data_IF_506998302908
#
_entry.id   IF_506998302908
#
_cell.length_a   1.000
_cell.length_b   1.000
_cell.length_c   1.000
_cell.angle_alpha   90.00
_cell.angle_beta   90.00
_cell.angle_gamma   90.00
#
_symmetry.space_group_name_H-M   'P 1'
#
loop_
_entity.id
_entity.type
_entity.pdbx_description
1 polymer ?
#
# COMPACT_ATOMS: atom_id res chain seq x y z
N UNK A 1 7.34 -4.78 -18.48
CA UNK A 1 5.67 -4.20 -18.37
C UNK A 1 5.47 -4.03 -16.67
N UNK A 2 4.68 -2.74 -16.96
CA UNK A 2 4.16 -2.46 -15.46
C UNK A 2 2.74 -2.00 -15.63
N UNK A 3 2.32 -3.09 -14.73
CA UNK A 3 0.92 -2.97 -14.51
C UNK A 3 0.24 -3.36 -12.57
N UNK A 4 -0.27 -1.95 -13.12
CA UNK A 4 -1.28 -1.79 -11.56
C UNK A 4 -1.66 -2.85 -11.42
N UNK A 5 -1.94 -3.29 -10.46
CA UNK A 5 -2.72 -4.70 -9.78
C UNK A 5 -3.39 -4.12 -8.88
N UNK A 6 -3.14 -3.42 -7.51
CA UNK A 6 -4.35 -3.33 -6.54
C UNK A 6 -3.63 -1.27 -6.08
N UNK A 7 -4.72 -0.67 -6.05
CA UNK A 7 -4.54 1.34 -5.54
C UNK A 7 -5.73 0.78 -4.12
N UNK A 8 -5.05 1.47 -3.13
CA UNK A 8 -5.69 1.66 -2.11
C UNK A 8 -5.61 3.53 -2.18
N UNK A 9 -6.40 4.27 -1.96
CA UNK A 9 -6.71 5.44 -1.91
C UNK A 9 -7.24 6.00 -0.71
N UNK A 10 -6.02 6.69 -0.16
CA UNK A 10 -6.25 6.83 1.39
C UNK A 10 -7.40 8.62 1.76
N UNK A 11 -8.13 8.19 2.26
CA UNK A 11 -8.84 9.61 2.14
C UNK A 11 -8.39 10.66 2.84
N UNK A 12 -8.83 12.20 2.33
CA UNK A 12 -8.26 13.10 2.68
C UNK A 12 -8.76 13.20 4.52
N UNK A 13 -8.19 14.08 5.27
CA UNK A 13 -8.57 13.81 6.31
C UNK A 13 -9.86 14.51 7.06
N UNK A 14 -10.13 15.77 5.93
CA UNK A 14 -11.32 16.17 5.60
C UNK A 14 -12.67 15.71 5.77
N UNK A 15 -12.20 14.30 5.03
CA UNK A 15 -13.68 13.26 4.89
C UNK A 15 -13.40 12.26 5.54
N UNK A 16 -13.17 12.32 6.66
CA UNK A 16 -12.32 11.34 7.89
C UNK A 16 -13.50 11.71 8.83
N UNK A 17 -14.36 12.55 8.83
CA UNK A 17 -15.31 13.26 9.74
C UNK A 17 -14.98 12.89 11.16
N UNK A 18 -13.79 13.70 11.75
CA UNK A 18 -13.07 12.77 13.30
C UNK A 18 -13.84 14.09 14.19
N UNK A 19 -13.94 13.34 15.13
CA UNK A 19 -14.51 14.25 16.52
C UNK A 19 -13.45 15.19 16.62
N UNK A 20 -14.04 16.55 16.89
CA UNK A 20 -13.24 17.33 17.65
C UNK A 20 -12.21 17.06 18.33
N UNK A 21 -10.88 17.75 18.20
CA UNK A 21 -9.70 17.30 19.24
C UNK A 21 -9.15 16.05 18.78
N UNK A 22 -9.60 15.42 17.19
CA UNK A 22 -9.09 14.12 16.95
C UNK A 22 -8.25 14.91 15.51
N UNK A 23 -6.78 14.32 15.57
CA UNK A 23 -6.75 14.33 14.68
C UNK A 23 -5.44 12.89 14.04
N UNK A 24 -5.15 13.24 12.69
CA UNK A 24 -4.30 11.63 12.60
C UNK A 24 -2.92 12.38 11.78
N UNK A 25 -2.26 11.89 12.76
CA UNK A 25 -0.70 12.22 12.76
C UNK A 25 0.01 11.09 11.76
N UNK A 26 1.44 10.72 12.02
CA UNK A 26 2.34 10.30 11.21
C UNK A 26 2.14 8.67 10.51
N UNK A 27 2.05 8.19 9.07
CA UNK A 27 1.90 6.88 9.14
C UNK A 27 2.69 5.66 9.81
N UNK A 28 2.34 4.91 10.54
CA UNK A 28 2.51 3.94 11.34
C UNK A 28 3.13 2.83 10.54
N UNK A 29 2.31 2.87 9.77
CA UNK A 29 2.45 0.85 9.18
C UNK A 29 1.90 1.01 7.99
N UNK A 30 2.64 0.46 6.75
CA UNK A 30 2.07 -0.61 5.50
C UNK A 30 2.18 -1.80 5.58
N UNK A 31 1.58 -2.62 5.58
CA UNK A 31 1.43 -3.65 4.67
C UNK A 31 1.23 -3.95 3.76
N UNK A 32 1.88 -4.69 2.97
CA UNK A 32 1.49 -5.26 1.68
C UNK A 32 1.44 -6.88 1.53
N UNK A 33 0.38 -7.57 1.33
CA UNK A 33 0.29 -9.04 0.87
C UNK A 33 0.19 -9.07 -0.67
N UNK A 34 0.52 -10.34 -1.16
CA UNK A 34 0.59 -10.57 -2.15
C UNK A 34 0.59 -12.17 -2.70
N UNK A 35 -0.21 -12.65 -3.59
CA UNK A 35 0.33 -14.11 -4.04
C UNK A 35 0.80 -14.06 -5.52
N UNK A 36 1.83 -14.20 -6.06
CA UNK A 36 2.40 -14.11 -7.01
C UNK A 36 3.48 -14.93 -7.92
N UNK A 37 3.71 -15.03 -9.42
CA UNK A 37 4.20 -15.82 -9.62
C UNK A 37 4.80 -15.23 -11.35
N UNK A 38 6.01 -15.76 -11.80
CA UNK A 38 6.33 -15.32 -12.78
C UNK A 38 6.97 -16.00 -14.05
N UNK A 39 6.94 -15.74 -15.36
CA UNK A 39 7.44 -16.48 -16.12
C UNK A 39 8.60 -16.69 -16.40
N UNK A 40 9.43 -15.71 -15.37
CA UNK A 40 10.81 -16.00 -15.48
C UNK A 40 11.77 -15.16 -14.23
N UNK A 41 13.18 -15.46 -14.30
CA UNK A 41 14.08 -14.67 -13.40
C UNK A 41 14.09 -13.25 -13.12
N UNK A 42 13.89 -12.47 -12.16
CA UNK A 42 14.08 -11.23 -11.92
C UNK A 42 15.48 -11.14 -11.22
N UNK A 43 16.10 -9.91 -11.96
CA UNK A 43 17.72 -9.74 -11.02
C UNK A 43 17.23 -8.69 -10.05
N UNK A 44 17.57 -8.07 -9.00
CA UNK A 44 17.19 -7.80 -7.89
C UNK A 44 17.25 -5.82 -8.03
N UNK A 45 17.73 -5.74 -9.01
CA UNK A 45 18.08 -4.29 -9.43
C UNK A 45 17.62 -3.21 -11.33
N UNK A 46 16.38 -2.77 -10.76
CA UNK A 46 15.70 -1.57 -11.30
C UNK A 46 14.83 -1.06 -10.79
N UNK A 47 14.73 0.13 -10.19
CA UNK A 47 13.81 1.23 -10.03
C UNK A 47 13.73 2.16 -11.82
N UNK A 48 12.14 2.34 -11.85
CA UNK A 48 12.35 3.15 -12.68
C UNK A 48 10.70 4.14 -12.19
N UNK A 49 11.82 5.51 -12.47
CA UNK A 49 10.86 6.88 -11.80
C UNK A 49 9.75 7.59 -12.27
N UNK A 50 8.74 6.85 -12.48
CA UNK A 50 7.58 7.12 -13.29
C UNK A 50 6.81 7.67 -12.53
N UNK A 51 7.22 9.23 -11.70
CA UNK A 51 6.49 10.43 -11.37
C UNK A 51 5.56 9.65 -9.90
N UNK A 52 6.19 8.54 -9.30
CA UNK A 52 6.32 8.53 -7.80
C UNK A 52 6.76 8.84 -6.95
N UNK A 53 6.64 9.43 -5.54
CA UNK A 53 7.05 9.78 -4.80
C UNK A 53 7.98 9.01 -4.07
N UNK A 54 7.50 7.60 -4.01
CA UNK A 54 8.40 6.96 -3.32
C UNK A 54 8.12 5.76 -3.87
N UNK A 55 9.15 4.75 -4.07
CA UNK A 55 8.79 3.39 -4.98
C UNK A 55 9.54 2.64 -3.98
N UNK A 56 9.54 1.58 -4.00
CA UNK A 56 10.13 0.35 -3.43
C UNK A 56 9.80 -1.00 -3.50
N UNK A 57 10.57 -2.34 -3.67
CA UNK A 57 10.30 -3.50 -4.07
C UNK A 57 9.59 -4.12 -2.94
N UNK A 58 8.53 -4.93 -3.27
CA UNK A 58 7.89 -5.58 -1.73
C UNK A 58 8.48 -7.00 -2.33
N UNK A 59 8.62 -7.81 -2.94
CA UNK A 59 9.11 -9.28 -3.57
C UNK A 59 9.39 -9.79 -5.14
N UNK A 60 10.74 -9.73 -5.25
CA UNK A 60 11.10 -10.55 -6.60
C UNK A 60 10.52 -11.97 -6.68
N UNK A 61 10.14 -12.22 -8.13
CA UNK A 61 10.02 -13.44 -8.33
C UNK A 61 10.98 -13.90 -9.11
N UNK A 62 11.60 -14.67 -8.31
CA UNK A 62 13.06 -15.69 -8.26
C UNK A 62 13.12 -16.85 -9.53
N UNK A 63 11.77 -17.38 -9.46
CA UNK A 63 11.49 -18.25 -10.24
C UNK A 63 10.15 -18.92 -10.91
N UNK A 64 10.49 -19.55 -12.42
CA UNK A 64 9.65 -19.97 -13.31
C UNK A 64 8.87 -21.13 -12.71
N UNK A 65 7.54 -20.68 -11.88
CA UNK A 65 6.58 -22.13 -11.20
C UNK A 65 5.24 -21.51 -11.65
N UNK A 66 3.74 -22.42 -11.91
CA UNK A 66 2.64 -22.78 -12.39
C UNK A 66 2.38 -22.04 -10.80
N UNK A 67 2.63 -22.03 -9.89
CA UNK A 67 1.98 -22.04 -8.36
C UNK A 67 2.62 -20.20 -7.87
N UNK A 68 1.79 -20.05 -7.14
CA UNK A 68 1.43 -18.11 -7.03
C UNK A 68 2.25 -18.58 -5.42
N UNK A 69 2.93 -17.59 -5.27
CA UNK A 69 3.53 -17.67 -3.92
C UNK A 69 3.61 -16.58 -2.66
N UNK A 70 2.48 -17.01 -1.31
CA UNK A 70 2.36 -15.63 -1.03
C UNK A 70 3.62 -14.98 -0.35
N UNK A 71 3.09 -13.73 -0.44
CA UNK A 71 4.46 -12.55 -0.05
C UNK A 71 3.58 -11.71 1.05
N UNK A 72 4.42 -11.68 2.57
CA UNK A 72 4.01 -10.35 2.95
C UNK A 72 5.31 -9.61 3.07
N UNK A 73 5.03 -8.15 3.30
CA UNK A 73 6.26 -7.48 3.82
C UNK A 73 5.78 -6.04 4.40
N UNK A 74 6.07 -5.97 5.43
CA UNK A 74 5.70 -4.89 6.54
C UNK A 74 6.97 -3.89 6.29
N UNK A 75 6.22 -2.44 6.35
CA UNK A 75 6.96 -1.59 6.36
C UNK A 75 7.07 -0.44 7.60
N UNK A 76 7.49 -0.07 8.40
CA UNK A 76 7.91 -0.05 9.93
C UNK A 76 8.95 1.46 9.86
N UNK A 77 8.34 2.15 11.06
CA UNK A 77 9.40 3.39 11.14
C UNK A 77 10.83 3.24 11.51
N UNK A 78 11.82 3.63 10.86
CA UNK A 78 11.57 4.29 10.18
C UNK A 78 11.74 3.80 8.71
N UNK A 79 11.34 4.18 7.60
CA UNK A 79 11.38 4.18 6.25
C UNK A 79 10.75 5.04 5.24
N UNK A 80 11.93 5.28 4.01
CA UNK A 80 11.42 6.05 3.11
C UNK A 80 9.53 6.62 2.81
N UNK A 81 9.63 5.14 2.44
CA UNK A 81 8.33 4.73 2.17
C UNK A 81 6.79 5.60 2.66
N UNK A 82 7.53 5.10 4.41
CA UNK A 82 6.28 5.84 5.24
C UNK A 82 6.26 7.64 5.25
N UNK A 83 7.69 8.00 5.07
CA UNK A 83 7.42 9.43 5.47
C UNK A 83 6.56 9.79 4.01
N UNK A 84 6.66 9.30 2.83
CA UNK A 84 5.32 9.74 1.90
C UNK A 84 4.37 9.37 1.89
N UNK A 85 3.65 8.87 2.88
CA UNK A 85 2.54 8.36 3.23
C UNK A 85 1.10 9.02 4.12
N UNK A 86 0.97 9.89 3.49
CA UNK A 86 -0.54 10.91 3.75
C UNK A 86 -1.75 10.85 3.05
N UNK A 87 -2.72 11.40 4.55
CA UNK A 87 -3.97 10.77 4.02
C UNK A 87 -4.38 11.95 2.74
N UNK A 88 -4.72 11.37 1.72
CA UNK A 88 -5.49 12.30 0.15
C UNK A 88 -4.44 11.50 -0.57
N UNK A 89 -3.23 10.72 -0.16
CA UNK A 89 -2.51 10.01 -1.11
C UNK A 89 -3.20 9.05 -1.70
N UNK A 90 -2.15 8.33 -2.50
CA UNK A 90 -2.96 6.55 -2.69
C UNK A 90 -1.24 5.50 -2.93
N UNK A 91 -2.19 4.56 -2.26
CA UNK A 91 -0.69 3.42 -2.91
C UNK A 91 -1.43 2.56 -3.60
N UNK A 92 -0.17 2.22 -4.53
CA UNK A 92 0.03 0.95 -5.62
C UNK A 92 0.86 0.18 -5.77
N UNK A 93 0.20 -1.06 -5.56
CA UNK A 93 0.90 -2.63 -5.68
C UNK A 93 0.94 -3.08 -7.50
N UNK A 94 2.57 -2.58 -7.93
CA UNK A 94 2.89 -2.72 -9.35
C UNK A 94 3.02 -4.14 -9.59
N UNK A 95 2.83 -4.99 -10.52
CA UNK A 95 3.55 -6.14 -11.24
C UNK A 95 4.24 -5.48 -12.24
N UNK A 96 5.60 -6.42 -12.09
CA UNK A 96 6.59 -5.50 -13.36
C UNK A 96 7.45 -6.69 -13.85
N UNK A 97 7.61 -6.66 -15.26
CA UNK A 97 8.33 -8.16 -15.50
C UNK A 97 9.77 -7.08 -16.33
N UNK A 98 10.89 -7.76 -15.84
CA UNK A 98 11.89 -7.07 -15.82
C UNK A 98 12.54 -7.06 -17.83
N UNK A 99 12.22 -8.26 -18.42
CA UNK A 99 12.12 -8.56 -19.69
C UNK A 99 10.84 -7.98 -19.96
N UNK A 100 11.15 -7.37 -21.62
CA UNK A 100 9.90 -7.69 -22.25
C UNK A 100 9.51 -8.68 -22.97
N UNK A 101 8.15 -9.08 -22.88
CA UNK A 101 7.80 -10.13 -23.42
C UNK A 101 6.85 -11.11 -22.34
N UNK A 102 7.91 -10.84 -20.93
CA UNK A 102 7.44 -11.54 -20.20
C UNK A 102 6.03 -11.01 -19.39
N UNK A 103 5.83 -11.50 -18.30
CA UNK A 103 4.47 -11.11 -17.47
C UNK A 103 4.59 -11.36 -15.90
N UNK A 104 4.44 -10.66 -15.35
CA UNK A 104 3.96 -10.97 -13.88
C UNK A 104 2.72 -11.28 -13.59
N UNK A 105 1.98 -12.01 -12.92
CA UNK A 105 0.66 -12.34 -12.54
C UNK A 105 0.98 -12.58 -10.77
N UNK A 106 -0.68 -12.32 -10.46
CA UNK A 106 -1.02 -12.25 -8.94
C UNK A 106 -2.20 -12.78 -9.40
N UNK A 107 -2.78 -13.92 -8.27
CA UNK A 107 -4.40 -14.06 -7.79
C UNK A 107 -4.26 -13.31 -6.38
N UNK A 108 -3.84 -12.98 -5.82
CA UNK A 108 -4.36 -11.97 -4.34
C UNK A 108 -3.46 -10.92 -3.97
N UNK A 109 -3.76 -10.16 -3.80
CA UNK A 109 -3.40 -8.56 -3.79
C UNK A 109 -4.29 -8.09 -2.08
N UNK A 110 -3.36 -7.49 -1.07
CA UNK A 110 -4.08 -6.59 -0.27
C UNK A 110 -2.99 -5.35 0.41
N UNK A 111 -3.45 -4.39 -0.02
CA UNK A 111 -2.67 -3.01 0.68
C UNK A 111 -3.27 -2.85 2.26
N UNK A 112 -2.58 -2.55 3.13
CA UNK A 112 -2.96 -2.16 4.57
C UNK A 112 -2.19 -0.69 5.07
N UNK A 113 -3.04 0.30 5.57
CA UNK A 113 -2.01 1.11 5.52
C UNK A 113 -2.84 1.45 7.60
N UNK A 114 -1.74 1.87 8.06
CA UNK A 114 -2.15 2.31 9.49
C UNK A 114 -1.10 3.70 9.87
N UNK A 115 -2.33 4.21 10.51
CA UNK A 115 -1.76 5.58 11.44
C UNK A 115 -2.23 5.86 12.44
N UNK A 116 -1.42 7.03 13.16
CA UNK A 116 -1.22 7.35 14.43
C UNK A 116 -2.59 8.15 14.51
N UNK A 117 -3.64 8.27 15.88
CA UNK A 117 -4.53 9.31 16.02
C UNK A 117 -3.91 9.71 17.51
N UNK A 118 -3.57 11.36 16.98
CA UNK A 118 -3.42 12.15 18.42
C UNK A 118 -4.89 12.86 18.90
N UNK A 119 -4.70 13.12 20.27
CA UNK A 119 -5.86 13.57 20.82
C UNK A 119 -5.16 15.09 21.38
N UNK A 120 -5.70 16.17 21.05
CA UNK A 120 -5.61 17.19 21.68
C UNK A 120 -6.32 17.45 22.50
N UNK A 121 -6.18 18.66 23.39
CA UNK A 121 -6.74 19.44 24.47
C UNK A 121 -8.35 19.94 24.54
N UNK A 122 -9.04 19.73 22.97
CA UNK A 122 -10.01 20.39 22.75
C UNK A 122 -11.06 18.96 22.91
N UNK A 123 -10.30 17.36 22.80
CA UNK A 123 -10.67 16.14 23.00
C UNK A 123 -11.41 16.20 23.98
N UNK A 124 -12.90 16.10 23.63
CA UNK A 124 -13.80 15.09 24.72
C UNK A 124 -15.18 14.04 24.84
N UNK A 125 -14.72 13.42 25.42
CA UNK A 125 -15.35 11.82 25.27
C UNK A 125 -17.12 12.45 25.23
N UNK A 126 -17.46 12.63 24.01
CA UNK A 126 -18.93 12.64 23.78
C UNK A 126 -19.55 11.34 23.73
N UNK A 127 -19.88 10.52 24.52
CA UNK A 127 -20.47 9.10 24.19
C UNK A 127 -19.51 8.08 23.45
N UNK A 128 -19.80 6.93 23.09
CA UNK A 128 -18.98 5.79 22.21
C UNK A 128 -18.87 5.92 20.69
N UNK A 129 -18.34 7.02 20.45
CA UNK A 129 -18.13 7.26 18.61
C UNK A 129 -17.95 6.06 18.47
N UNK A 130 -18.36 4.91 17.37
CA UNK A 130 -17.52 4.38 16.74
C UNK A 130 -16.97 5.24 15.10
N UNK A 131 -15.52 4.81 15.02
CA UNK A 131 -14.43 5.63 13.55
C UNK A 131 -14.44 4.43 13.32
N UNK A 132 -15.37 4.39 11.59
CA UNK A 132 -15.13 3.16 10.81
C UNK A 132 -14.92 4.06 9.96
N UNK A 133 -13.29 4.06 10.04
CA UNK A 133 -12.58 4.11 8.78
C UNK A 133 -12.34 3.15 7.66
N UNK A 134 -13.27 2.90 7.00
CA UNK A 134 -13.87 1.75 5.76
C UNK A 134 -12.86 2.44 4.63
N UNK A 135 -11.69 1.99 4.03
CA UNK A 135 -11.02 2.15 3.02
C UNK A 135 -11.75 1.73 1.31
N UNK A 136 -11.48 2.31 0.72
CA UNK A 136 -12.49 1.33 -0.51
C UNK A 136 -11.12 0.87 -1.15
N UNK A 137 -10.85 -0.53 -0.98
CA UNK A 137 -9.53 -1.45 -2.05
C UNK A 137 -10.75 -1.78 -3.01
N UNK A 138 -10.10 -0.97 -4.13
CA UNK A 138 -10.94 -1.44 -5.97
C UNK A 138 -9.88 -2.37 -6.35
N UNK A 139 -10.25 -3.61 -6.25
CA UNK A 139 -9.34 -4.26 -7.46
C UNK A 139 -9.63 -4.03 -8.48
N UNK A 140 -8.30 -3.80 -9.66
CA UNK A 140 -8.61 -2.97 -10.92
C UNK A 140 -9.35 -4.08 -11.66
N UNK A 141 -10.49 -3.97 -12.41
CA UNK A 141 -10.88 -5.00 -13.35
C UNK A 141 -10.32 -4.86 -14.74
N UNK A 142 -9.64 -5.84 -15.02
CA UNK A 142 -9.10 -6.23 -16.28
C UNK A 142 -9.99 -6.38 -17.07
#
# INVERSE_FOLDING_TARGET
MNVEYLRLDIPEEATLHLPLGLSISKCHEVVVQCASHDQGWADEDREYDGGEVARTTVCPNVRVVDSSRHHVRYFRTPSDVLDHVTPGNSLQLMLRSQYPGWSNTADYGRLRVQFFVELDEEFVFLSPTEIVLALPSKPIQR
#
